data_IF_591063275582
#
_entry.id   IF_591063275582
#
_cell.length_a   1.000
_cell.length_b   1.000
_cell.length_c   1.000
_cell.angle_alpha   90.00
_cell.angle_beta   90.00
_cell.angle_gamma   90.00
#
_symmetry.space_group_name_H-M   'P 1'
#
loop_
_entity.id
_entity.type
_entity.pdbx_description
1 polymer ?
#
# COMPACT_ATOMS: atom_id res chain seq x y z
N UNK A 1 55.24 -26.27 -15.65
CA UNK A 1 56.86 -26.35 -15.33
C UNK A 1 57.07 -24.89 -16.54
N UNK A 2 57.91 -24.34 -15.03
CA UNK A 2 58.55 -23.34 -14.84
C UNK A 2 58.04 -21.56 -15.66
N UNK A 3 58.31 -20.72 -15.40
CA UNK A 3 59.12 -19.74 -15.20
C UNK A 3 58.23 -18.57 -14.17
N UNK A 4 58.60 -18.50 -13.06
CA UNK A 4 59.63 -17.09 -12.08
C UNK A 4 60.05 -16.01 -13.23
N UNK A 5 60.28 -14.92 -12.95
CA UNK A 5 59.89 -13.80 -11.75
C UNK A 5 60.01 -12.41 -11.93
N UNK A 6 59.23 -11.72 -11.44
CA UNK A 6 59.60 -11.15 -9.89
C UNK A 6 60.87 -9.92 -10.30
N UNK A 7 60.52 -8.44 -10.39
CA UNK A 7 61.57 -7.48 -9.73
C UNK A 7 60.73 -6.19 -10.22
N UNK A 8 61.36 -4.77 -9.62
CA UNK A 8 61.28 -4.90 -8.10
C UNK A 8 60.74 -3.32 -7.81
N UNK A 9 60.61 -2.49 -6.96
CA UNK A 9 60.07 -1.40 -6.22
C UNK A 9 61.78 -0.47 -6.12
N UNK A 10 61.32 0.70 -5.98
CA UNK A 10 61.74 1.71 -4.79
C UNK A 10 61.97 2.83 -5.27
N UNK A 11 61.14 4.24 -4.83
CA UNK A 11 61.58 5.30 -4.30
C UNK A 11 63.02 6.05 -4.73
N UNK A 12 62.50 7.88 -5.36
CA UNK A 12 63.22 8.29 -3.80
C UNK A 12 62.72 10.20 -4.18
N UNK A 13 62.16 10.68 -2.77
CA UNK A 13 62.03 12.30 -2.78
C UNK A 13 62.92 13.36 -3.62
N UNK A 14 62.23 14.38 -3.68
CA UNK A 14 62.85 15.53 -4.13
C UNK A 14 61.87 17.31 -4.16
N UNK A 15 61.64 17.64 -3.21
CA UNK A 15 61.71 19.34 -3.70
C UNK A 15 60.65 19.69 -3.79
N UNK A 16 60.09 20.61 -2.67
CA UNK A 16 59.11 21.74 -3.24
C UNK A 16 60.17 23.35 -3.37
N UNK A 17 60.17 24.15 -3.59
CA UNK A 17 59.14 25.40 -2.86
C UNK A 17 57.70 26.71 -3.54
N UNK A 18 56.77 26.85 -2.65
CA UNK A 18 56.13 27.95 -2.62
C UNK A 18 56.09 29.11 -3.60
N UNK A 19 54.57 29.09 -4.19
CA UNK A 19 54.22 30.36 -4.78
C UNK A 19 52.78 30.41 -4.31
N UNK A 20 52.19 31.12 -3.58
CA UNK A 20 51.12 31.24 -2.76
C UNK A 20 49.97 32.27 -4.23
N UNK A 21 49.06 31.43 -4.44
CA UNK A 21 47.51 32.30 -5.11
C UNK A 21 46.34 31.50 -4.28
N UNK A 22 45.20 31.92 -3.88
CA UNK A 22 43.96 31.42 -3.27
C UNK A 22 42.76 31.37 -3.75
N UNK A 23 42.26 30.49 -3.51
CA UNK A 23 41.38 29.28 -3.88
C UNK A 23 40.49 29.48 -4.82
N UNK A 24 40.30 28.79 -6.01
CA UNK A 24 38.74 29.28 -6.79
C UNK A 24 38.29 27.79 -7.27
N UNK A 25 36.55 27.93 -6.18
CA UNK A 25 36.02 26.73 -6.00
C UNK A 25 35.88 26.21 -7.72
N UNK A 26 35.72 25.02 -8.18
CA UNK A 26 34.92 24.06 -8.96
C UNK A 26 34.09 24.46 -8.28
N UNK A 27 33.10 24.50 -9.56
CA UNK A 27 31.51 24.65 -9.21
C UNK A 27 31.31 23.41 -10.26
N UNK A 28 30.50 22.30 -9.59
CA UNK A 28 30.65 20.99 -10.28
C UNK A 28 29.29 21.17 -11.11
N UNK A 29 28.34 21.04 -12.20
CA UNK A 29 27.15 20.35 -11.91
C UNK A 29 25.63 20.58 -11.23
N UNK A 30 25.02 21.73 -10.82
CA UNK A 30 23.90 21.41 -9.62
C UNK A 30 22.76 20.60 -10.90
N UNK A 31 23.24 19.44 -10.57
CA UNK A 31 22.21 18.19 -10.70
C UNK A 31 20.92 18.36 -9.60
N UNK A 32 20.32 18.88 -10.27
CA UNK A 32 18.82 19.03 -9.11
C UNK A 32 18.31 17.57 -9.34
N UNK A 33 18.06 16.37 -8.08
CA UNK A 33 17.87 15.40 -8.01
C UNK A 33 16.42 15.98 -7.45
N UNK A 34 15.18 16.10 -8.08
CA UNK A 34 13.75 16.42 -6.87
C UNK A 34 14.54 15.18 -6.04
N UNK A 35 13.97 15.96 -4.89
CA UNK A 35 13.69 15.87 -3.46
C UNK A 35 12.70 15.09 -3.58
N UNK A 36 12.81 13.41 -3.38
CA UNK A 36 11.88 12.29 -3.22
C UNK A 36 11.88 12.87 -1.81
N UNK A 37 10.33 12.97 -1.05
CA UNK A 37 9.94 13.43 0.15
C UNK A 37 10.39 11.98 1.25
N UNK A 38 11.54 11.65 1.80
CA UNK A 38 11.54 10.51 2.45
C UNK A 38 9.87 9.87 2.79
N UNK A 39 9.86 9.01 2.46
CA UNK A 39 8.25 8.07 3.30
C UNK A 39 9.25 7.96 4.88
N UNK A 40 7.99 8.50 5.20
CA UNK A 40 8.86 8.24 6.74
C UNK A 40 8.70 6.86 7.29
N UNK A 41 9.95 6.29 7.23
CA UNK A 41 9.91 4.54 7.50
C UNK A 41 8.98 4.01 8.76
N UNK A 42 8.94 5.62 9.69
CA UNK A 42 7.99 4.52 11.13
C UNK A 42 6.51 4.80 10.69
N UNK A 43 5.98 5.55 9.97
CA UNK A 43 4.37 5.87 9.68
C UNK A 43 3.87 4.75 8.90
N UNK A 44 4.81 3.58 7.99
CA UNK A 44 4.61 3.19 7.01
C UNK A 44 4.09 1.58 8.06
N UNK A 45 5.20 1.37 8.57
CA UNK A 45 5.35 0.48 9.90
C UNK A 45 3.86 0.60 10.80
N UNK A 46 3.76 1.69 11.42
CA UNK A 46 2.73 1.71 12.19
C UNK A 46 1.63 2.04 11.80
N UNK A 47 1.41 2.03 10.23
CA UNK A 47 -0.23 1.86 9.35
C UNK A 47 -0.27 0.72 9.20
N UNK A 48 0.45 -0.33 8.95
CA UNK A 48 0.46 -1.82 8.97
C UNK A 48 -0.08 -2.70 10.22
N UNK A 49 1.22 -2.28 11.82
CA UNK A 49 0.81 -2.62 12.81
C UNK A 49 -0.70 -1.81 13.37
N UNK A 50 -1.19 -0.92 13.37
CA UNK A 50 -2.50 0.01 13.53
C UNK A 50 -3.98 -1.18 12.92
N UNK A 51 -3.61 -2.50 12.40
CA UNK A 51 -4.57 -3.15 12.24
C UNK A 51 -4.54 -4.47 13.14
N UNK A 52 -3.66 -4.41 13.87
CA UNK A 52 -3.42 -5.45 15.11
C UNK A 52 -3.86 -4.60 16.32
N UNK A 53 -5.14 -4.65 16.83
CA UNK A 53 -5.45 -4.29 18.15
C UNK A 53 -5.29 -5.03 19.29
N UNK A 54 -5.06 -6.38 19.26
CA UNK A 54 -4.95 -7.29 20.23
C UNK A 54 -3.49 -6.72 21.02
N UNK A 55 -3.97 -6.40 22.16
CA UNK A 55 -2.93 -6.25 23.04
C UNK A 55 -1.74 -7.29 23.24
N UNK A 56 -2.16 -8.77 23.88
CA UNK A 56 -1.30 -9.64 23.53
C UNK A 56 -0.30 -10.15 22.86
N UNK A 57 -0.73 -10.20 21.70
CA UNK A 57 -0.40 -9.71 20.45
C UNK A 57 0.72 -9.02 20.24
N UNK A 58 0.39 -7.64 20.86
CA UNK A 58 0.88 -6.32 20.12
C UNK A 58 2.23 -6.28 21.34
N UNK A 59 2.27 -7.33 22.51
CA UNK A 59 3.39 -7.46 23.43
C UNK A 59 4.10 -8.52 22.98
N UNK A 60 3.96 -9.56 22.41
CA UNK A 60 4.82 -10.58 22.09
C UNK A 60 5.10 -9.98 20.83
N UNK A 61 4.77 -9.55 19.74
CA UNK A 61 5.63 -8.85 18.76
C UNK A 61 6.07 -7.65 18.34
N UNK A 62 6.40 -7.07 19.51
CA UNK A 62 6.41 -5.65 19.19
C UNK A 62 8.09 -5.61 19.08
N UNK A 63 8.88 -6.57 19.45
CA UNK A 63 9.94 -6.13 19.08
C UNK A 63 10.17 -6.70 17.45
N UNK A 64 9.40 -7.63 17.16
CA UNK A 64 9.49 -8.30 15.68
C UNK A 64 9.04 -7.16 14.81
N UNK A 65 8.41 -5.78 15.04
CA UNK A 65 7.46 -4.92 13.84
C UNK A 65 8.90 -4.00 14.08
N UNK A 66 9.91 -3.87 14.95
CA UNK A 66 10.98 -3.09 14.60
C UNK A 66 12.37 -3.73 13.81
N UNK A 67 12.43 -4.81 13.05
CA UNK A 67 13.30 -5.72 12.40
C UNK A 67 13.35 -5.04 11.45
N UNK A 68 14.60 -5.01 10.33
CA UNK A 68 14.68 -4.13 9.49
C UNK A 68 13.75 -5.55 8.12
N UNK A 69 13.84 -6.65 8.39
CA UNK A 69 12.94 -7.38 7.49
C UNK A 69 11.59 -6.79 7.19
N UNK A 70 11.32 -6.18 8.67
CA UNK A 70 9.73 -6.66 8.45
C UNK A 70 9.59 -4.54 7.95
N UNK A 71 10.33 -3.53 8.36
CA UNK A 71 10.37 -2.63 7.60
C UNK A 71 10.04 -2.52 6.29
N UNK A 72 10.97 -3.25 5.50
CA UNK A 72 11.50 -3.76 3.92
C UNK A 72 10.08 -4.30 3.62
N UNK A 73 9.15 -4.98 4.58
CA UNK A 73 7.99 -5.79 4.23
C UNK A 73 7.28 -4.99 4.19
N UNK A 74 6.72 -4.09 5.02
CA UNK A 74 5.80 -2.90 4.94
C UNK A 74 5.80 -1.83 3.76
N UNK A 75 7.14 -1.57 3.46
CA UNK A 75 7.63 -1.03 1.96
C UNK A 75 6.79 -1.22 0.84
N UNK A 76 7.27 -2.80 0.96
CA UNK A 76 6.75 -3.57 -0.83
C UNK A 76 5.64 -3.14 -0.60
N UNK A 77 5.01 -3.90 0.67
CA UNK A 77 3.38 -3.98 0.43
C UNK A 77 2.32 -2.35 0.16
N UNK A 78 3.18 -1.21 0.78
CA UNK A 78 2.77 -0.30 0.69
C UNK A 78 2.35 0.29 -0.78
N UNK A 79 4.02 -0.19 -1.17
CA UNK A 79 3.86 0.15 -3.16
C UNK A 79 3.05 -0.66 -3.62
N UNK A 80 3.24 -2.14 -3.73
CA UNK A 80 2.19 -3.03 -4.27
C UNK A 80 0.98 -2.44 -4.23
N UNK A 81 0.25 -2.55 -3.24
CA UNK A 81 -0.95 -1.50 -2.27
C UNK A 81 -1.23 0.01 -4.01
N UNK A 82 -0.76 0.30 -4.62
CA UNK A 82 -0.31 1.62 -5.54
C UNK A 82 -0.73 1.40 -6.40
N UNK A 83 -0.01 -0.16 -7.06
CA UNK A 83 0.04 -0.83 -8.30
C UNK A 83 -0.80 -1.79 -8.48
N UNK A 84 -1.11 -2.41 -7.35
CA UNK A 84 -2.11 -3.74 -7.63
C UNK A 84 -3.20 -3.88 -6.40
N UNK A 85 -3.90 -5.10 -6.85
CA UNK A 85 -5.47 -5.47 -5.92
C UNK A 85 -4.34 -6.13 -5.11
N UNK A 86 -4.44 -6.11 -3.63
CA UNK A 86 -3.81 -6.95 -2.26
C UNK A 86 -4.75 -7.23 -1.64
N UNK A 87 -4.66 -8.75 -0.96
CA UNK A 87 -5.57 -9.82 -0.37
C UNK A 87 -4.99 -10.07 0.61
N UNK A 88 -5.54 -10.25 1.82
CA UNK A 88 -7.22 -9.04 2.34
C UNK A 88 -7.26 -8.11 1.92
N UNK A 89 -8.05 -7.38 2.77
CA UNK A 89 -7.68 -5.77 2.96
C UNK A 89 -7.50 -5.59 4.21
N UNK A 90 -6.36 -4.20 4.11
CA UNK A 90 -5.13 -4.20 5.37
C UNK A 90 -6.47 -4.16 6.83
N UNK A 91 -7.21 -4.07 6.88
CA UNK A 91 -7.75 -4.33 8.26
C UNK A 91 -8.13 -5.47 8.53
N UNK A 92 -7.59 -6.64 7.85
CA UNK A 92 -8.28 -7.76 7.65
C UNK A 92 -6.81 -8.97 7.77
N UNK A 93 -5.70 -8.16 8.00
CA UNK A 93 -4.08 -8.52 7.74
C UNK A 93 -4.18 -9.52 9.10
N UNK A 94 -4.23 -9.15 10.19
CA UNK A 94 -3.81 -9.54 11.01
C UNK A 94 -5.57 -10.19 12.23
N UNK A 95 -6.38 -10.25 10.86
CA UNK A 95 -7.84 -10.92 11.38
C UNK A 95 -7.49 -12.52 12.30
N UNK A 96 -7.35 -13.47 11.75
CA UNK A 96 -6.36 -14.42 12.28
C UNK A 96 -6.15 -14.25 14.10
N UNK A 97 -4.90 -13.52 14.32
CA UNK A 97 -4.70 -13.25 15.34
C UNK A 97 -5.76 -12.15 16.25
N UNK A 98 -6.41 -11.56 15.71
CA UNK A 98 -7.30 -10.75 16.52
C UNK A 98 -8.72 -11.48 16.55
N UNK A 99 -8.84 -12.47 16.01
CA UNK A 99 -9.60 -13.41 16.66
C UNK A 99 -9.21 -15.01 17.65
N UNK A 100 -7.95 -14.93 18.15
CA UNK A 100 -7.23 -16.14 18.59
C UNK A 100 -6.19 -14.81 19.14
N UNK A 101 -6.52 -14.30 20.54
CA UNK A 101 -5.72 -14.10 21.19
C UNK A 101 -4.51 -14.91 21.76
N UNK A 102 -3.42 -14.29 21.59
CA UNK A 102 -2.03 -15.15 22.22
C UNK A 102 -2.47 -15.70 23.08
N UNK A 103 -3.17 -15.71 24.25
CA UNK A 103 -2.97 -16.17 25.78
C UNK A 103 -3.76 -17.73 25.77
N UNK A 104 -4.76 -17.76 24.32
CA UNK A 104 -5.85 -18.59 24.37
C UNK A 104 -5.67 -19.81 23.41
N UNK A 105 -4.71 -19.61 23.18
CA UNK A 105 -4.10 -20.40 21.32
C UNK A 105 -3.72 -22.09 22.34
N UNK A 106 -4.75 -22.52 21.45
CA UNK A 106 -4.77 -24.37 21.89
C UNK A 106 -4.33 -25.34 20.86
N UNK A 107 -4.62 -24.70 19.90
CA UNK A 107 -4.05 -25.26 18.33
C UNK A 107 -3.58 -24.23 17.74
N UNK A 108 -2.29 -24.73 16.59
CA UNK A 108 -1.85 -24.01 15.91
C UNK A 108 -1.66 -24.92 14.38
N UNK A 109 -2.53 -24.24 13.52
CA UNK A 109 -2.36 -25.04 12.05
C UNK A 109 -1.76 -23.75 11.44
N UNK A 110 -0.87 -24.50 10.11
CA UNK A 110 -0.07 -23.43 9.22
C UNK A 110 -1.04 -23.63 7.93
N UNK A 111 -2.04 -23.46 8.16
CA UNK A 111 -2.71 -23.02 6.69
C UNK A 111 -3.92 -22.42 7.18
N UNK A 112 -4.22 -21.48 6.72
CA UNK A 112 -5.84 -20.61 6.62
C UNK A 112 -6.45 -21.20 5.60
N UNK A 113 -7.53 -21.75 5.72
CA UNK A 113 -8.49 -22.14 4.32
C UNK A 113 -10.03 -21.49 4.68
N UNK A 114 -10.12 -20.47 5.40
CA UNK A 114 -11.44 -19.95 6.15
C UNK A 114 -11.77 -18.86 4.76
N UNK A 115 -12.83 -18.28 4.23
CA UNK A 115 -13.13 -17.89 3.48
C UNK A 115 -14.44 -17.22 4.56
N UNK A 116 -14.59 -15.84 3.84
CA UNK A 116 -15.92 -14.83 4.33
C UNK A 116 -17.04 -15.75 3.87
N UNK A 117 -18.33 -15.93 4.30
CA UNK A 117 -19.96 -16.16 4.41
C UNK A 117 -19.90 -15.82 3.10
N UNK A 118 -20.49 -16.94 2.43
CA UNK A 118 -21.42 -16.41 0.52
C UNK A 118 -20.30 -16.53 -0.43
N UNK A 119 -18.81 -16.33 0.18
CA UNK A 119 -18.00 -17.12 -0.89
C UNK A 119 -17.95 -18.59 -0.72
N UNK A 120 -17.65 -19.01 -2.33
CA UNK A 120 -17.57 -21.06 -2.39
C UNK A 120 -16.55 -21.53 -1.76
N UNK A 121 -16.81 -22.31 -0.99
CA UNK A 121 -16.01 -23.25 -0.47
C UNK A 121 -15.01 -23.58 -1.27
N UNK A 122 -13.37 -23.52 -0.63
CA UNK A 122 -12.15 -24.03 -1.40
C UNK A 122 -11.86 -25.23 -1.62
N UNK A 123 -11.47 -26.01 -2.33
CA UNK A 123 -11.15 -27.44 -2.85
C UNK A 123 -10.25 -28.02 -1.60
N UNK A 124 -9.81 -27.13 -0.98
CA UNK A 124 -9.13 -27.60 0.04
C UNK A 124 -9.75 -27.63 1.61
N UNK A 125 -10.54 -26.73 1.44
CA UNK A 125 -11.32 -26.63 2.65
C UNK A 125 -12.83 -28.32 2.45
N UNK A 126 -12.66 -28.29 1.18
CA UNK A 126 -13.88 -29.35 1.19
C UNK A 126 -12.91 -30.89 1.86
N UNK A 127 -11.75 -30.82 1.36
CA UNK A 127 -10.88 -31.99 1.61
C UNK A 127 -10.82 -32.01 3.56
N UNK A 128 -10.99 -31.01 3.75
CA UNK A 128 -11.10 -31.14 5.34
C UNK A 128 -12.60 -31.29 6.16
N UNK A 129 -13.23 -30.56 5.55
CA UNK A 129 -15.01 -30.74 5.65
C UNK A 129 -14.91 -32.63 5.69
N UNK A 130 -14.33 -33.52 4.86
CA UNK A 130 -14.43 -34.71 4.47
C UNK A 130 -14.22 -35.75 5.37
N UNK A 131 -12.63 -34.62 6.02
CA UNK A 131 -11.89 -35.53 6.99
C UNK A 131 -12.61 -35.92 7.88
N UNK A 132 -13.61 -34.12 8.24
CA UNK A 132 -14.08 -34.46 9.81
C UNK A 132 -16.04 -35.27 9.80
N UNK A 133 -16.01 -35.01 8.33
CA UNK A 133 -17.07 -36.14 8.47
C UNK A 133 -17.28 -37.49 8.33
N UNK A 134 -15.39 -38.01 7.94
CA UNK A 134 -15.39 -39.40 7.81
C UNK A 134 -14.61 -40.27 9.26
N UNK A 135 -14.59 -38.97 10.44
CA UNK A 135 -13.81 -39.28 11.71
C UNK A 135 -15.16 -39.40 12.89
N UNK A 136 -15.26 -40.34 13.23
CA UNK A 136 -16.19 -41.09 14.21
C UNK A 136 -15.81 -40.54 15.34
N UNK A 137 -15.25 -39.62 15.88
CA UNK A 137 -15.09 -39.42 17.20
C UNK A 137 -15.52 -37.89 17.40
N UNK A 138 -15.83 -37.36 15.94
CA UNK A 138 -16.42 -36.00 16.23
C UNK A 138 -17.80 -35.45 14.97
N UNK A 139 -18.61 -35.27 16.17
CA UNK A 139 -20.06 -34.98 15.47
C UNK A 139 -19.73 -33.76 14.86
N UNK A 140 -19.97 -33.91 13.35
CA UNK A 140 -19.61 -32.66 12.28
C UNK A 140 -20.38 -32.97 11.17
N UNK A 141 -21.14 -31.72 11.18
CA UNK A 141 -22.08 -31.66 10.01
C UNK A 141 -21.68 -30.48 8.73
N UNK A 142 -21.77 -30.85 7.76
CA UNK A 142 -20.87 -30.13 6.81
C UNK A 142 -22.00 -28.92 6.25
N UNK A 143 -21.22 -27.62 6.55
CA UNK A 143 -21.99 -26.47 6.86
C UNK A 143 -22.35 -26.46 4.63
N UNK A 144 -22.61 -25.16 4.40
CA UNK A 144 -22.93 -24.52 3.38
C UNK A 144 -22.27 -23.37 3.37
N UNK A 145 -21.37 -23.00 4.03
CA UNK A 145 -19.71 -22.04 4.20
C UNK A 145 -18.44 -22.43 4.49
N UNK A 146 -17.90 -21.92 4.02
CA UNK A 146 -16.08 -22.13 4.76
C UNK A 146 -15.88 -20.83 5.65
N UNK A 147 -16.01 -20.21 6.06
CA UNK A 147 -16.34 -19.42 7.77
C UNK A 147 -15.43 -20.47 8.64
N UNK A 148 -14.46 -20.00 9.15
CA UNK A 148 -14.03 -20.62 10.31
C UNK A 148 -13.67 -19.69 11.64
N UNK A 149 -14.25 -18.83 11.77
CA UNK A 149 -14.19 -17.87 13.02
C UNK A 149 -14.39 -18.42 14.46
N UNK A 150 -15.43 -19.10 14.45
CA UNK A 150 -15.70 -20.06 15.28
C UNK A 150 -14.65 -20.87 16.42
N UNK A 151 -13.75 -21.86 15.31
CA UNK A 151 -12.60 -22.42 15.32
C UNK A 151 -11.75 -21.61 16.15
N UNK A 152 -11.07 -20.77 15.34
CA UNK A 152 -10.29 -19.27 15.35
C UNK A 152 -10.45 -18.64 17.14
N UNK A 153 -11.84 -18.38 17.55
CA UNK A 153 -12.28 -17.81 18.89
C UNK A 153 -12.47 -18.92 19.94
N UNK A 154 -12.19 -20.49 19.77
CA UNK A 154 -11.96 -21.06 20.68
C UNK A 154 -10.17 -21.82 21.04
N UNK A 155 -9.36 -20.85 20.24
CA UNK A 155 -8.02 -21.08 20.21
C UNK A 155 -7.58 -22.01 19.10
N UNK A 156 -7.87 -21.93 18.20
CA UNK A 156 -7.36 -22.49 16.98
C UNK A 156 -6.42 -21.37 16.01
N UNK A 157 -5.23 -21.20 16.29
CA UNK A 157 -4.81 -20.26 15.18
C UNK A 157 -4.51 -20.63 13.89
N UNK A 158 -5.32 -20.17 12.68
CA UNK A 158 -4.99 -20.65 11.42
C UNK A 158 -4.53 -19.61 10.73
N UNK A 159 -3.16 -19.69 10.93
CA UNK A 159 -2.00 -18.78 10.60
C UNK A 159 -1.53 -19.09 9.14
N UNK A 160 -1.71 -18.67 7.81
CA UNK A 160 -0.85 -19.08 6.55
C UNK A 160 0.96 -18.66 6.94
N UNK A 161 1.66 -18.73 5.85
CA UNK A 161 2.97 -18.52 6.21
C UNK A 161 3.22 -17.22 5.30
N UNK A 162 2.07 -17.04 4.50
CA UNK A 162 2.43 -15.26 3.94
C UNK A 162 1.09 -15.23 3.79
N UNK A 163 0.52 -14.01 4.52
CA UNK A 163 -0.04 -13.39 5.02
C UNK A 163 -1.45 -12.09 3.79
N UNK A 164 -0.61 -11.71 2.84
CA UNK A 164 -1.10 -11.16 1.93
C UNK A 164 -0.88 -11.52 0.36
N UNK A 165 -1.32 -11.48 -0.83
CA UNK A 165 -1.40 -12.14 -1.73
C UNK A 165 -2.05 -10.93 -2.97
N UNK A 166 -1.35 -10.85 -4.24
CA UNK A 166 -1.49 -10.00 -5.08
C UNK A 166 -3.01 -10.80 -5.78
N UNK A 167 -4.34 -10.23 -5.90
CA UNK A 167 -5.02 -10.57 -6.54
C UNK A 167 -4.91 -11.83 -8.10
N UNK A 168 -5.49 -12.72 -7.84
CA UNK A 168 -5.48 -13.79 -8.92
C UNK A 168 -3.91 -14.33 -8.87
N UNK A 169 -3.05 -14.04 -8.09
CA UNK A 169 -1.62 -14.24 -8.51
C UNK A 169 -1.42 -14.74 -7.15
N UNK A 170 -1.53 -16.44 -6.94
CA UNK A 170 -1.12 -16.77 -5.97
C UNK A 170 0.56 -17.24 -5.67
N UNK A 171 0.83 -16.68 -4.41
CA UNK A 171 2.62 -16.72 -3.62
C UNK A 171 2.78 -15.63 -4.65
N UNK A 172 2.47 -14.61 -4.83
CA UNK A 172 3.21 -13.32 -5.72
C UNK A 172 3.92 -12.39 -4.77
N UNK A 173 3.73 -12.97 -3.26
CA UNK A 173 4.61 -11.81 -2.22
C UNK A 173 4.96 -13.03 -1.38
N UNK A 174 5.61 -14.26 -1.69
CA UNK A 174 5.95 -15.40 -1.18
C UNK A 174 7.99 -14.73 -1.05
N UNK A 175 8.97 -15.18 -0.42
CA UNK A 175 10.14 -14.43 -0.07
C UNK A 175 10.19 -13.40 0.15
N UNK A 176 8.70 -12.00 0.63
CA UNK A 176 8.93 -10.72 1.13
C UNK A 176 9.22 -10.48 2.33
N UNK A 177 9.28 -11.42 3.23
CA UNK A 177 9.82 -11.71 4.93
C UNK A 177 8.35 -11.96 5.92
N UNK A 178 7.29 -12.35 4.75
CA UNK A 178 6.11 -12.82 5.31
C UNK A 178 6.27 -14.03 6.57
N UNK A 179 7.24 -15.26 6.18
CA UNK A 179 7.91 -16.04 6.47
C UNK A 179 8.28 -16.19 7.54
N UNK A 180 9.38 -15.21 7.68
CA UNK A 180 10.55 -14.85 8.91
C UNK A 180 9.27 -14.24 10.13
N UNK A 181 8.23 -13.49 9.49
CA UNK A 181 7.43 -13.15 10.76
C UNK A 181 6.37 -14.07 11.36
N UNK A 182 6.02 -15.39 10.57
CA UNK A 182 4.90 -16.38 10.46
C UNK A 182 5.91 -17.26 11.00
N UNK A 183 7.32 -17.51 11.06
CA UNK A 183 8.25 -18.50 11.68
C UNK A 183 8.32 -17.21 13.33
N UNK A 184 8.64 -16.07 13.64
CA UNK A 184 8.74 -15.43 14.88
C UNK A 184 6.98 -15.46 15.51
N UNK A 185 5.90 -15.45 14.82
CA UNK A 185 4.75 -16.26 15.70
C UNK A 185 4.92 -17.46 15.84
N UNK A 186 5.10 -18.58 15.12
CA UNK A 186 5.12 -20.03 15.64
C UNK A 186 6.03 -20.04 16.88
N UNK A 187 7.36 -19.44 16.70
CA UNK A 187 7.91 -19.82 17.50
C UNK A 187 8.14 -18.91 19.11
N UNK A 188 7.21 -17.83 19.13
CA UNK A 188 6.40 -16.92 20.57
C UNK A 188 5.48 -18.26 20.84
N UNK A 189 4.50 -19.02 20.50
CA UNK A 189 3.87 -19.98 20.58
C UNK A 189 4.89 -20.78 21.30
N UNK A 190 5.67 -21.66 20.76
CA UNK A 190 6.41 -22.28 21.61
C UNK A 190 7.05 -22.16 22.77
N UNK A 191 8.00 -21.27 22.71
CA UNK A 191 8.42 -20.56 23.86
C UNK A 191 7.42 -19.68 24.70
N UNK A 192 6.12 -19.52 24.96
CA UNK A 192 5.35 -19.43 25.97
C UNK A 192 4.84 -19.99 26.04
N UNK A 193 3.77 -20.91 25.50
CA UNK A 193 2.64 -21.55 25.93
C UNK A 193 3.17 -23.07 26.22
N UNK A 194 2.51 -24.20 26.82
CA UNK A 194 2.40 -25.11 26.68
C UNK A 194 1.17 -26.30 26.72
N UNK A 195 1.12 -27.50 26.28
CA UNK A 195 0.37 -28.48 25.81
C UNK A 195 -0.40 -27.64 24.67
N UNK A 196 0.24 -26.94 23.78
CA UNK A 196 -0.17 -26.95 22.61
C UNK A 196 0.08 -28.00 21.71
N UNK A 197 -1.13 -28.21 20.69
CA UNK A 197 -1.16 -29.30 19.61
C UNK A 197 -0.94 -28.49 18.38
N UNK A 198 0.14 -28.94 17.36
CA UNK A 198 0.60 -28.20 16.03
C UNK A 198 0.27 -29.16 15.04
N UNK A 199 -0.95 -28.80 14.55
CA UNK A 199 -1.18 -29.59 13.23
C UNK A 199 -0.26 -29.03 11.97
N UNK A 200 0.69 -29.97 11.42
CA UNK A 200 1.47 -29.51 10.32
C UNK A 200 1.06 -30.81 9.11
N UNK A 201 0.30 -30.19 8.13
CA UNK A 201 -0.29 -30.41 6.97
C UNK A 201 1.04 -30.43 5.66
N UNK A 202 1.49 -31.20 5.38
CA UNK A 202 2.82 -31.26 4.08
C UNK A 202 4.01 -30.87 4.61
N UNK A 203 4.97 -30.94 3.97
CA UNK A 203 6.36 -30.70 4.05
C UNK A 203 6.92 -29.57 4.63
N UNK A 204 6.38 -28.42 3.78
CA UNK A 204 6.50 -27.02 4.42
C UNK A 204 6.05 -26.91 6.17
N UNK A 205 4.94 -26.83 6.04
CA UNK A 205 4.37 -27.03 7.58
C UNK A 205 5.10 -28.28 9.01
N UNK A 206 5.32 -29.09 8.23
CA UNK A 206 6.38 -30.49 9.11
C UNK A 206 8.19 -29.33 9.18
N UNK A 207 8.49 -29.12 8.26
CA UNK A 207 9.60 -28.57 8.85
C UNK A 207 9.88 -27.01 9.51
N UNK A 208 8.22 -25.99 9.43
CA UNK A 208 8.66 -25.38 10.11
C UNK A 208 8.37 -25.77 11.83
N UNK A 209 7.82 -27.39 12.24
CA UNK A 209 7.67 -28.07 13.14
C UNK A 209 8.64 -28.46 13.95
N UNK A 210 9.76 -28.92 12.94
CA UNK A 210 11.48 -29.26 13.45
C UNK A 210 11.95 -28.42 14.76
N UNK A 211 11.51 -27.11 15.03
CA UNK A 211 11.85 -26.57 16.29
C UNK A 211 11.13 -27.16 17.44
N UNK A 212 9.71 -27.63 17.43
CA UNK A 212 9.01 -27.93 18.40
C UNK A 212 9.57 -29.25 18.78
N UNK A 213 9.30 -28.42 20.50
CA UNK A 213 9.43 -29.22 21.90
C UNK A 213 8.78 -30.74 21.83
N UNK A 214 8.22 -32.13 21.59
CA UNK A 214 7.32 -32.56 21.58
C UNK A 214 7.03 -33.21 23.20
N UNK A 215 8.38 -32.92 24.05
CA UNK A 215 7.66 -32.91 25.59
C UNK A 215 6.75 -31.64 26.28
N UNK A 216 6.91 -30.69 25.30
CA UNK A 216 6.79 -29.56 25.92
C UNK A 216 5.23 -29.08 25.21
N UNK A 217 5.18 -29.62 23.69
CA UNK A 217 3.74 -29.61 22.51
C UNK A 217 3.50 -30.87 22.00
N UNK A 218 2.40 -31.31 21.44
CA UNK A 218 1.85 -32.05 20.74
C UNK A 218 2.02 -31.80 19.22
N UNK A 219 2.42 -32.82 18.31
CA UNK A 219 2.70 -32.56 16.64
C UNK A 219 1.89 -33.26 16.14
N UNK A 220 0.74 -33.21 15.42
CA UNK A 220 0.13 -33.98 14.17
C UNK A 220 0.68 -33.76 12.89
N UNK A 221 1.20 -34.68 12.75
CA UNK A 221 2.05 -34.59 10.87
C UNK A 221 1.10 -35.38 9.79
N UNK A 222 0.70 -34.90 8.31
CA UNK A 222 0.10 -35.62 7.42
C UNK A 222 0.37 -35.11 6.57
N UNK A 223 0.09 -36.08 5.19
CA UNK A 223 0.34 -35.20 3.99
C UNK A 223 -0.40 -33.88 3.63
N UNK A 224 -0.22 -33.05 2.63
CA UNK A 224 -0.79 -31.61 2.54
C UNK A 224 -2.10 -31.89 1.56
N UNK A 225 -3.16 -30.90 2.18
CA UNK A 225 -4.47 -31.32 1.43
C UNK A 225 -4.97 -30.94 -0.14
N UNK A 226 -3.87 -30.90 -0.62
CA UNK A 226 -3.78 -30.73 -2.38
C UNK A 226 -4.36 -32.05 -3.08
N UNK A 227 -5.21 -32.05 -4.35
CA UNK A 227 -5.97 -33.02 -4.98
C UNK A 227 -4.66 -34.64 -4.98
N UNK A 228 -3.08 -33.96 -5.45
CA UNK A 228 -2.20 -34.74 -5.61
C UNK A 228 -1.12 -35.54 -4.84
N UNK A 229 -1.70 -34.91 -2.97
CA UNK A 229 -1.11 -35.94 -2.03
C UNK A 229 -2.17 -36.16 -1.01
N UNK A 230 -3.35 -35.88 -0.85
CA UNK A 230 -4.81 -36.46 -0.27
C UNK A 230 -5.04 -37.53 0.34
N UNK A 231 -4.40 -38.99 -0.34
CA UNK A 231 -4.25 -40.18 0.18
C UNK A 231 -3.13 -40.34 1.54
N UNK A 232 -2.85 -38.89 1.65
CA UNK A 232 -1.74 -39.19 2.79
C UNK A 232 -2.28 -38.64 4.16
N UNK A 233 -3.43 -37.66 4.17
CA UNK A 233 -4.41 -36.42 4.49
C UNK A 233 -5.31 -37.58 5.03
N UNK A 234 -5.93 -38.47 4.25
CA UNK A 234 -7.04 -38.86 4.92
C UNK A 234 -6.95 -39.98 5.78
N UNK A 235 -8.07 -40.05 6.90
CA UNK A 235 -7.98 -41.31 8.06
C UNK A 235 -7.25 -41.00 9.13
N UNK A 236 -6.19 -39.90 9.11
CA UNK A 236 -5.49 -39.45 10.42
C UNK A 236 -6.01 -38.84 11.25
N UNK A 237 -7.57 -38.40 11.24
CA UNK A 237 -8.02 -38.09 12.25
C UNK A 237 -7.58 -37.17 13.17
N UNK A 238 -6.77 -36.45 12.88
CA UNK A 238 -6.38 -35.19 13.72
C UNK A 238 -7.37 -34.45 14.56
N UNK A 239 -8.58 -33.73 14.19
CA UNK A 239 -9.25 -33.29 14.87
C UNK A 239 -9.36 -34.29 16.24
N UNK A 240 -10.23 -35.09 15.94
CA UNK A 240 -10.72 -36.13 17.28
C UNK A 240 -9.42 -36.63 18.17
N UNK A 241 -7.81 -36.77 17.59
CA UNK A 241 -6.67 -36.71 18.08
C UNK A 241 -6.29 -35.48 18.85
N UNK A 242 -6.48 -34.03 18.41
CA UNK A 242 -6.45 -32.85 18.94
C UNK A 242 -7.13 -32.78 20.17
N UNK A 243 -8.61 -33.29 20.00
CA UNK A 243 -9.33 -33.36 21.06
C UNK A 243 -9.24 -33.94 22.24
N UNK A 244 -8.66 -35.30 21.83
CA UNK A 244 -8.05 -36.21 23.08
C UNK A 244 -6.88 -35.55 23.51
N UNK A 245 -6.10 -34.98 23.39
CA UNK A 245 -4.52 -34.26 23.69
C UNK A 245 -4.68 -33.33 24.60
N UNK A 246 -5.89 -32.51 24.02
CA UNK A 246 -6.37 -30.96 25.02
C UNK A 246 -7.02 -31.62 25.84
N UNK A 247 -8.01 -32.57 26.16
CA UNK A 247 -8.99 -32.93 26.90
C UNK A 247 -10.02 -31.98 27.57
N UNK A 248 -10.00 -31.21 28.45
CA UNK A 248 -11.20 -30.66 29.00
C UNK A 248 -10.97 -29.28 28.39
N UNK A 249 -9.91 -28.58 27.39
CA UNK A 249 -9.78 -27.51 26.83
C UNK A 249 -9.86 -28.14 24.64
N UNK A 250 -11.03 -29.13 25.12
CA UNK A 250 -11.40 -29.69 23.53
C UNK A 250 -11.90 -28.64 22.99
N UNK A 251 -11.89 -28.66 21.39
CA UNK A 251 -12.35 -27.24 20.10
C UNK A 251 -13.51 -28.41 20.28
N UNK A 252 -14.70 -27.32 19.80
CA UNK A 252 -16.05 -27.92 19.20
C UNK A 252 -15.86 -27.41 18.33
N UNK A 253 -15.49 -28.57 17.36
CA UNK A 253 -15.10 -28.75 15.39
C UNK A 253 -16.41 -28.25 14.92
N UNK A 254 -17.65 -28.27 15.20
CA UNK A 254 -18.98 -28.08 14.32
C UNK A 254 -19.18 -26.35 14.25
N UNK A 255 -19.83 -26.58 12.84
CA UNK A 255 -19.62 -25.38 12.20
C UNK A 255 -21.22 -24.90 12.20
N UNK A 256 -22.06 -23.97 12.52
CA UNK A 256 -23.52 -23.66 12.53
C UNK A 256 -23.78 -23.49 11.14
N UNK A 257 -24.93 -24.05 10.14
CA UNK A 257 -25.18 -23.38 8.87
C UNK A 257 -26.02 -21.85 9.20
N UNK A 258 -26.73 -21.99 10.11
CA UNK A 258 -27.16 -20.59 10.28
C UNK A 258 -26.53 -18.91 10.86
N UNK A 259 -24.80 -19.57 11.01
CA UNK A 259 -23.98 -18.53 10.86
C UNK A 259 -24.06 -17.42 9.98
N UNK A 260 -24.45 -18.03 8.84
CA UNK A 260 -24.82 -17.30 7.45
C UNK A 260 -26.11 -16.50 8.27
N UNK A 261 -27.29 -16.60 8.21
CA UNK A 261 -28.66 -16.38 7.98
C UNK A 261 -28.10 -15.51 9.58
N UNK A 262 -27.63 -15.50 10.88
CA UNK A 262 -27.18 -14.46 11.73
C UNK A 262 -26.71 -13.37 11.56
N UNK A 263 -25.79 -13.97 10.73
CA UNK A 263 -24.49 -12.94 9.80
C UNK A 263 -25.48 -11.95 9.18
N UNK A 264 -26.05 -12.57 8.47
CA UNK A 264 -27.25 -12.06 7.56
C UNK A 264 -28.26 -11.23 8.06
N UNK A 265 -29.14 -11.64 9.45
CA UNK A 265 -29.67 -10.59 9.78
C UNK A 265 -29.46 -9.78 10.57
N UNK A 266 -27.84 -9.70 11.23
CA UNK A 266 -27.10 -8.70 12.01
C UNK A 266 -26.66 -7.46 10.94
N UNK A 267 -26.09 -7.63 9.83
CA UNK A 267 -26.02 -7.04 8.63
C UNK A 267 -27.36 -6.19 8.06
N UNK A 268 -28.16 -6.99 8.28
CA UNK A 268 -29.94 -6.90 6.97
C UNK A 268 -30.29 -5.90 8.74
N UNK A 269 -30.39 -6.03 9.73
CA UNK A 269 -30.73 -5.06 10.92
C UNK A 269 -29.90 -4.17 10.44
N UNK A 270 -29.27 -3.78 10.45
CA UNK A 270 -28.33 -2.08 10.27
C UNK A 270 -29.20 -1.96 8.43
N UNK A 271 -29.28 -2.84 7.50
CA UNK A 271 -29.73 -2.15 6.59
C UNK A 271 -31.29 -1.97 5.94
N UNK A 272 -32.22 -2.33 7.10
CA UNK A 272 -33.66 -2.07 6.69
C UNK A 272 -34.44 -0.24 7.31
N UNK A 273 -33.16 0.00 6.71
CA UNK A 273 -33.66 2.08 7.16
C UNK A 273 -33.26 2.46 5.73
N UNK A 274 -32.57 2.02 4.11
CA UNK A 274 -32.58 2.60 3.40
C UNK A 274 -32.71 1.22 2.02
N UNK A 275 -33.48 1.48 1.12
CA UNK A 275 -33.94 0.92 0.12
C UNK A 275 -32.91 1.22 -0.82
N UNK A 276 -31.70 0.14 -1.52
CA UNK A 276 -31.09 -0.18 -2.52
C UNK A 276 -30.51 -1.15 -2.47
N UNK A 277 -31.08 -3.00 -3.22
CA UNK A 277 -30.22 -3.63 -2.82
C UNK A 277 -29.71 -3.97 -4.46
N UNK A 278 -28.28 -3.98 -4.29
CA UNK A 278 -27.22 -4.05 -5.82
C UNK A 278 -25.84 -4.15 -5.07
N UNK A 279 -25.86 -3.38 -4.09
CA UNK A 279 -24.14 -2.99 -4.02
C UNK A 279 -23.73 -2.84 -2.24
N UNK A 280 -25.15 -3.17 -1.84
CA UNK A 280 -24.73 -2.43 -0.18
C UNK A 280 -24.78 -4.05 0.48
N UNK A 281 -25.06 -4.76 -0.59
CA UNK A 281 -24.81 -6.50 -0.11
C UNK A 281 -23.29 -7.40 -0.45
N UNK A 282 -22.81 -6.48 -1.09
CA UNK A 282 -21.51 -6.74 -1.83
C UNK A 282 -20.19 -7.17 -0.52
N UNK A 283 -19.40 -8.23 -0.32
CA UNK A 283 -17.88 -7.80 0.37
C UNK A 283 -17.43 -6.65 0.24
N UNK A 284 -16.60 -6.22 1.01
CA UNK A 284 -15.76 -5.05 1.44
C UNK A 284 -14.73 -5.24 -0.26
N UNK A 285 -14.20 -6.24 0.05
CA UNK A 285 -13.19 -6.88 -1.11
C UNK A 285 -13.82 -6.65 -2.64
N UNK A 286 -15.05 -6.95 -3.02
CA UNK A 286 -15.39 -7.06 -4.35
C UNK A 286 -15.89 -5.41 -4.23
N UNK A 287 -16.45 -4.31 -3.46
CA UNK A 287 -16.62 -3.22 -3.39
C UNK A 287 -14.93 -2.68 -3.79
N UNK A 288 -14.23 -2.88 -3.44
CA UNK A 288 -12.53 -2.73 -3.85
C UNK A 288 -12.62 -2.44 -5.39
N UNK A 289 -12.49 -3.87 -5.48
CA UNK A 289 -12.60 -4.15 -7.27
C UNK A 289 -13.29 -3.36 -7.46
N UNK A 290 -14.72 -3.32 -7.86
CA UNK A 290 -15.57 -2.14 -8.37
C UNK A 290 -14.55 -1.26 -8.56
N UNK A 291 -14.07 -0.61 -7.21
CA UNK A 291 -13.69 1.05 -7.40
C UNK A 291 -12.66 0.78 -8.17
N UNK A 292 -11.73 0.36 -7.80
CA UNK A 292 -10.15 0.00 -9.03
C UNK A 292 -11.12 -0.03 -10.36
N UNK A 293 -11.83 -0.89 -10.65
CA UNK A 293 -12.74 -1.14 -12.04
C UNK A 293 -13.04 0.73 -12.93
N UNK A 294 -13.72 1.30 -12.07
CA UNK A 294 -14.26 2.60 -12.25
C UNK A 294 -13.17 3.31 -12.76
N UNK A 295 -11.79 3.25 -12.60
CA UNK A 295 -10.92 4.62 -12.78
C UNK A 295 -11.07 5.79 -12.49
N UNK A 296 -11.62 5.95 -11.21
CA UNK A 296 -12.29 6.79 -10.53
C UNK A 296 -11.18 8.01 -10.48
N UNK A 297 -11.61 9.70 -11.09
CA UNK A 297 -10.70 10.49 -10.55
C UNK A 297 -10.90 10.82 -8.94
N UNK A 298 -10.34 12.07 -8.56
CA UNK A 298 -10.59 11.95 -7.02
C UNK A 298 -11.66 12.86 -6.84
N UNK A 299 -12.42 13.38 -7.60
CA UNK A 299 -13.74 13.96 -7.71
C UNK A 299 -14.48 12.88 -7.33
N UNK A 300 -15.10 11.92 -7.69
CA UNK A 300 -15.57 10.74 -8.27
C UNK A 300 -15.60 9.83 -6.76
N UNK A 301 -13.99 9.64 -6.47
CA UNK A 301 -14.11 9.19 -5.16
C UNK A 301 -14.89 9.98 -3.74
N UNK A 302 -14.33 11.13 -4.23
CA UNK A 302 -14.92 12.01 -2.81
C UNK A 302 -16.27 11.90 -2.77
N UNK A 303 -17.32 11.69 -4.07
CA UNK A 303 -18.52 11.70 -4.22
C UNK A 303 -19.29 10.03 -3.48
N UNK A 304 -18.43 9.08 -3.67
CA UNK A 304 -18.25 7.60 -3.29
C UNK A 304 -18.31 7.60 -1.82
N UNK A 305 -17.20 8.54 -1.47
CA UNK A 305 -17.19 8.25 0.02
C UNK A 305 -18.72 9.36 0.81
N UNK A 306 -19.31 9.85 0.27
CA UNK A 306 -20.49 10.48 0.48
C UNK A 306 -21.41 9.83 0.59
N UNK A 307 -21.60 8.74 -0.04
CA UNK A 307 -22.63 7.51 -0.31
C UNK A 307 -23.15 7.05 1.04
N UNK A 308 -22.00 5.95 1.49
CA UNK A 308 -22.56 5.56 3.01
C UNK A 308 -21.26 5.48 3.98
N UNK A 309 -21.44 5.28 5.06
CA UNK A 309 -20.29 5.27 5.85
C UNK A 309 -19.22 3.79 5.13
N UNK A 310 -19.55 2.77 4.98
CA UNK A 310 -19.18 1.86 4.71
C UNK A 310 -18.22 2.07 3.16
N UNK A 311 -19.12 2.89 2.21
CA UNK A 311 -18.00 2.91 1.32
C UNK A 311 -16.94 4.21 1.59
N UNK A 312 -17.41 5.00 2.31
CA UNK A 312 -15.92 5.80 2.81
C UNK A 312 -14.96 4.84 3.28
N UNK A 313 -15.20 4.11 4.19
CA UNK A 313 -14.36 3.11 4.77
C UNK A 313 -13.61 2.64 4.15
N UNK A 314 -14.00 1.62 2.50
CA UNK A 314 -13.40 0.79 1.81
C UNK A 314 -12.90 2.01 0.98
N UNK A 315 -13.34 3.12 0.36
CA UNK A 315 -12.73 4.09 -0.56
C UNK A 315 -11.46 4.57 0.52
N UNK A 316 -11.04 4.48 1.73
CA UNK A 316 -10.47 4.90 2.03
C UNK A 316 -8.90 4.22 1.78
N UNK A 317 -9.28 3.12 1.58
CA UNK A 317 -8.15 1.46 1.55
C UNK A 317 -7.73 2.13 0.56
N UNK A 318 -8.26 2.93 -0.31
CA UNK A 318 -7.29 3.19 -1.91
C UNK A 318 -6.29 4.64 -1.55
N UNK A 319 -5.15 4.48 -1.77
CA UNK A 319 -4.48 5.57 -1.60
C UNK A 319 -4.24 6.40 -2.78
N UNK A 320 -4.40 5.90 -4.01
CA UNK A 320 -4.93 6.63 -5.15
C UNK A 320 -6.21 7.59 -5.30
N UNK A 321 -7.59 7.03 -4.45
CA UNK A 321 -8.57 8.24 -4.16
C UNK A 321 -8.47 9.51 -4.02
N UNK A 322 -7.59 9.86 -3.73
CA UNK A 322 -7.66 11.19 -2.56
C UNK A 322 -6.04 11.91 -3.30
N UNK A 323 -6.02 13.44 -3.25
CA UNK A 323 -5.28 14.34 -3.58
C UNK A 323 -4.61 14.64 -1.98
N UNK A 324 -3.60 13.70 -1.15
CA UNK A 324 -3.51 14.46 0.02
C UNK A 324 -2.93 15.91 0.16
N UNK A 325 -2.29 16.90 -1.10
CA UNK A 325 -1.77 18.06 -1.14
C UNK A 325 -2.61 18.89 -1.90
N UNK A 326 -2.39 19.89 -1.79
CA UNK A 326 -3.18 21.13 -2.86
C UNK A 326 -2.36 20.93 -4.27
N UNK A 327 -0.68 20.69 -3.95
CA UNK A 327 0.19 20.79 -4.51
C UNK A 327 -0.14 19.07 -5.72
N UNK A 328 -0.21 18.24 -5.15
CA UNK A 328 -0.44 17.13 -5.76
C UNK A 328 -1.79 16.78 -6.66
N UNK A 329 -3.03 17.49 -6.15
CA UNK A 329 -4.09 18.32 -6.86
C UNK A 329 -4.20 18.85 -7.78
N UNK A 330 -2.89 19.57 -7.59
CA UNK A 330 -2.69 20.55 -8.69
C UNK A 330 -1.87 20.00 -10.19
N UNK A 331 -0.58 18.81 -9.55
CA UNK A 331 -0.07 18.10 -10.55
C UNK A 331 -0.84 17.32 -11.07
N UNK A 332 -2.23 16.74 -10.74
CA UNK A 332 -3.00 15.96 -11.25
C UNK A 332 -4.34 16.43 -11.92
N UNK A 333 -4.24 18.13 -12.31
CA UNK A 333 -5.10 18.68 -12.32
C UNK A 333 -6.11 19.01 -12.11
N UNK A 334 -6.24 18.46 -10.94
CA UNK A 334 -7.65 17.89 -9.82
C UNK A 334 -8.20 19.66 -9.08
N UNK A 335 -8.75 20.28 -9.81
CA UNK A 335 -9.39 21.84 -9.07
C UNK A 335 -10.05 21.93 -8.09
N UNK A 336 -11.14 20.85 -8.14
CA UNK A 336 -12.02 20.68 -6.73
C UNK A 336 -11.02 20.04 -5.60
N UNK A 337 -9.95 19.37 -5.43
CA UNK A 337 -9.21 19.19 -4.54
C UNK A 337 -8.04 20.23 -4.24
N UNK A 338 -7.98 20.59 -5.00
CA UNK A 338 -6.89 21.85 -5.10
C UNK A 338 -8.15 23.04 -3.97
N UNK A 339 -8.97 22.66 -4.17
CA UNK A 339 -10.23 24.55 -3.60
C UNK A 339 -10.41 23.82 -2.20
N UNK A 340 -10.40 22.55 -1.92
CA UNK A 340 -10.85 22.20 -0.79
C UNK A 340 -9.21 22.25 0.19
N UNK A 341 -8.08 21.67 -0.11
CA UNK A 341 -6.73 21.55 0.30
C UNK A 341 -6.17 23.03 0.61
N UNK A 342 -6.65 23.73 0.20
CA UNK A 342 -5.97 25.22 0.42
C UNK A 342 -6.88 26.65 0.48
N UNK A 343 -8.56 26.51 0.05
CA UNK A 343 -9.32 27.79 0.23
C UNK A 343 -9.11 28.73 1.59
N UNK A 344 -9.11 27.84 2.59
CA UNK A 344 -8.65 28.57 3.61
C UNK A 344 -7.65 29.00 4.57
N UNK A 345 -6.44 29.32 3.94
CA UNK A 345 -5.58 29.30 4.05
C UNK A 345 -4.97 31.41 3.51
N UNK A 346 -4.13 31.55 4.33
CA UNK A 346 -3.75 33.41 3.87
C UNK A 346 -3.01 32.78 3.03
N UNK A 347 -3.13 33.68 1.80
CA UNK A 347 -2.72 33.16 0.22
C UNK A 347 -2.54 32.45 -0.38
N UNK A 348 -3.22 30.95 0.50
CA UNK A 348 -3.44 29.82 -0.44
C UNK A 348 -3.68 29.94 -2.04
N UNK A 349 -4.47 30.65 -2.89
CA UNK A 349 -4.97 30.72 -3.79
C UNK A 349 -3.77 31.24 -4.49
N UNK A 350 -2.73 31.83 -4.05
CA UNK A 350 -1.90 32.61 -4.61
C UNK A 350 -0.83 31.73 -4.93
N UNK A 351 -0.33 30.85 -3.91
CA UNK A 351 0.25 29.51 -4.06
C UNK A 351 0.32 28.82 -5.09
N UNK A 352 -1.53 27.90 -5.19
CA UNK A 352 -2.20 27.64 -5.52
C UNK A 352 -2.03 28.23 -7.48
N UNK A 353 -1.91 28.93 -7.42
CA UNK A 353 -2.12 29.81 -9.20
C UNK A 353 -0.51 29.22 -9.48
N UNK A 354 0.32 29.66 -8.81
CA UNK A 354 1.35 30.07 -8.77
C UNK A 354 2.09 28.27 -9.52
N UNK A 355 1.68 26.84 -8.96
CA UNK A 355 1.55 25.75 -8.75
C UNK A 355 1.25 25.92 -10.43
N UNK A 356 -0.23 26.00 -10.53
CA UNK A 356 -0.72 25.87 -11.61
C UNK A 356 -0.37 26.27 -13.13
N UNK A 357 0.19 27.28 -12.84
CA UNK A 357 0.66 28.00 -13.96
C UNK A 357 2.18 27.43 -14.28
N UNK A 358 3.01 27.03 -13.98
CA UNK A 358 4.48 26.04 -13.77
C UNK A 358 4.28 24.69 -14.00
N UNK A 359 3.08 23.98 -13.44
CA UNK A 359 2.34 22.89 -14.63
C UNK A 359 1.79 22.20 -15.52
N UNK A 360 0.86 23.92 -15.48
CA UNK A 360 0.61 23.72 -16.92
C UNK A 360 -1.51 22.96 -16.37
N UNK A 361 -1.72 23.06 -15.34
CA UNK A 361 -2.75 22.67 -14.73
C UNK A 361 -3.87 23.40 -15.42
N UNK A 362 -4.61 23.03 -16.65
CA UNK A 362 -5.39 24.01 -17.17
C UNK A 362 -6.67 24.52 -16.39
N UNK A 363 -7.38 23.10 -15.74
CA UNK A 363 -8.95 22.80 -15.38
C UNK A 363 -8.02 23.58 -13.81
N UNK A 364 -7.44 23.66 -12.95
CA UNK A 364 -6.52 24.49 -11.57
C UNK A 364 -6.78 26.18 -11.96
N UNK A 365 -6.76 26.57 -13.19
CA UNK A 365 -6.32 27.19 -14.03
C UNK A 365 -7.31 28.39 -13.78
N UNK A 366 -8.38 27.38 -14.72
CA UNK A 366 -10.09 27.70 -15.24
C UNK A 366 -11.26 27.96 -13.93
N UNK A 367 -10.61 26.80 -12.63
CA UNK A 367 -11.52 26.87 -11.70
C UNK A 367 -10.83 28.84 -10.73
N UNK A 368 -9.33 28.46 -10.72
CA UNK A 368 -9.15 30.02 -9.71
C UNK A 368 -9.71 30.92 -9.98
N UNK A 369 -9.99 31.53 -11.64
CA UNK A 369 -10.76 32.44 -12.19
C UNK A 369 -12.55 32.14 -11.73
N UNK A 370 -12.71 31.08 -11.87
CA UNK A 370 -13.68 30.79 -11.58
C UNK A 370 -14.34 31.26 -9.90
N UNK A 371 -13.56 30.88 -9.36
CA UNK A 371 -13.41 31.60 -7.77
C UNK A 371 -13.41 32.49 -7.85
N UNK A 372 -13.12 33.82 -8.66
CA UNK A 372 -12.59 35.26 -8.37
C UNK A 372 -11.31 35.80 -8.37
N UNK A 373 -10.46 34.72 -8.37
CA UNK A 373 -8.56 35.28 -8.16
C UNK A 373 -8.28 36.01 -9.68
N UNK A 374 -7.49 37.09 -9.43
CA UNK A 374 -7.38 37.79 -10.14
C UNK A 374 -5.45 37.45 -10.35
N UNK A 375 -5.47 37.23 -11.66
CA UNK A 375 -4.41 36.72 -12.25
C UNK A 375 -3.78 38.38 -12.48
N UNK A 376 -2.23 38.86 -12.38
CA UNK A 376 -1.24 39.82 -12.20
C UNK A 376 -0.15 39.76 -13.36
N UNK A 377 0.28 40.48 -13.56
CA UNK A 377 1.69 40.35 -14.39
C UNK A 377 2.64 39.25 -14.54
N UNK A 378 2.77 38.68 -13.06
CA UNK A 378 3.66 38.14 -12.99
C UNK A 378 3.41 37.26 -13.06
N UNK A 379 1.85 36.62 -13.57
CA UNK A 379 1.57 35.60 -13.95
C UNK A 379 1.75 34.97 -15.24
N UNK A 380 1.57 36.16 -16.16
CA UNK A 380 2.01 36.02 -17.50
C UNK A 380 3.64 35.43 -17.67
N UNK A 381 4.14 36.49 -16.89
CA UNK A 381 5.72 36.22 -16.59
C UNK A 381 6.23 34.58 -16.18
N UNK A 382 5.71 34.08 -15.53
CA UNK A 382 6.22 32.73 -14.84
C UNK A 382 5.09 31.82 -16.32
N UNK A 383 4.54 31.90 -16.75
CA UNK A 383 4.31 31.25 -17.32
C UNK A 383 4.83 31.11 -18.99
N UNK A 384 5.52 32.81 -19.36
CA UNK A 384 6.74 32.65 -20.72
C UNK A 384 8.02 31.25 -19.86
N UNK A 385 8.14 32.40 -18.70
CA UNK A 385 9.49 31.28 -18.14
C UNK A 385 9.06 29.47 -18.00
N UNK A 386 8.08 29.36 -17.55
CA UNK A 386 8.00 27.99 -17.69
C UNK A 386 8.10 27.29 -19.20
N UNK A 387 7.76 28.05 -20.43
CA UNK A 387 8.27 27.95 -21.71
C UNK A 387 6.39 27.37 -22.19
N UNK A 388 5.24 28.13 -21.47
CA UNK A 388 4.22 27.61 -21.72
C UNK A 388 3.21 28.30 -22.42
N UNK A 389 3.57 28.39 -23.81
CA UNK A 389 2.58 29.11 -24.61
C UNK A 389 1.20 28.91 -24.47
N UNK A 390 0.76 27.74 -24.11
CA UNK A 390 -0.51 27.49 -24.01
C UNK A 390 -1.04 28.58 -23.00
N UNK A 391 -0.55 28.17 -21.65
CA UNK A 391 -1.02 28.68 -20.78
C UNK A 391 -0.75 30.62 -20.41
N UNK A 392 0.17 30.69 -21.32
CA UNK A 392 0.55 32.37 -21.45
C UNK A 392 -0.70 33.07 -22.52
N UNK A 393 -1.40 31.96 -23.58
CA UNK A 393 -2.14 32.54 -24.26
C UNK A 393 -3.56 32.59 -23.54
N UNK A 394 -3.73 31.56 -23.17
CA UNK A 394 -4.91 31.79 -21.97
C UNK A 394 -4.92 32.34 -20.78
N UNK A 395 -3.75 32.91 -20.26
CA UNK A 395 -3.79 33.95 -19.34
C UNK A 395 -4.29 35.14 -20.06
N UNK A 396 -3.64 35.90 -21.66
CA UNK A 396 -4.27 36.94 -22.13
C UNK A 396 -5.46 36.91 -22.93
N UNK A 397 -6.17 35.78 -23.36
CA UNK A 397 -7.58 35.49 -23.51
C UNK A 397 -8.37 36.24 -22.23
N UNK A 398 -7.61 35.95 -20.91
CA UNK A 398 -8.97 35.95 -20.25
C UNK A 398 -8.42 37.29 -19.27
N UNK A 399 -7.69 38.39 -20.16
CA UNK A 399 -7.52 39.60 -19.36
C UNK A 399 -6.52 39.65 -18.42
N UNK A 400 -5.59 38.56 -18.50
CA UNK A 400 -4.61 39.06 -17.42
C UNK A 400 -3.41 40.27 -18.05
N UNK A 401 -2.89 41.09 -17.21
CA UNK A 401 -2.20 42.19 -17.97
C UNK A 401 -0.75 41.51 -17.68
N UNK A 402 -0.20 41.75 -18.72
CA UNK A 402 1.35 41.41 -18.80
C UNK A 402 2.40 42.85 -19.04
N UNK A 403 3.57 42.52 -18.76
CA UNK A 403 4.34 43.51 -18.68
C UNK A 403 6.07 43.23 -19.44
N UNK A 404 6.99 44.14 -19.53
CA UNK A 404 8.40 43.47 -20.14
C UNK A 404 8.98 42.44 -19.37
N UNK A 405 8.35 42.00 -18.24
CA UNK A 405 8.93 40.84 -17.25
C UNK A 405 8.10 39.77 -18.02
N UNK A 406 6.94 39.33 -19.06
CA UNK A 406 6.98 38.61 -20.08
C UNK A 406 7.80 38.07 -21.24
N UNK A 407 8.35 39.05 -21.83
CA UNK A 407 9.26 38.73 -22.73
C UNK A 407 10.83 38.24 -22.43
N UNK A 408 10.86 39.09 -20.90
CA UNK A 408 11.84 38.57 -20.40
C UNK A 408 12.33 37.48 -19.90
N UNK A 409 11.25 36.63 -19.44
CA UNK A 409 10.96 35.70 -18.74
C UNK A 409 11.06 34.39 -19.86
N UNK A 410 10.86 34.61 -21.10
CA UNK A 410 10.48 33.91 -22.86
C UNK A 410 11.71 33.78 -22.79
N UNK A 411 12.80 34.96 -22.95
CA UNK A 411 14.25 34.48 -23.49
C UNK A 411 15.25 34.00 -22.08
N UNK A 412 15.13 34.22 -20.82
CA UNK A 412 15.44 33.49 -19.58
C UNK A 412 15.33 32.10 -19.83
N UNK A 413 14.26 31.43 -20.56
CA UNK A 413 13.62 29.95 -20.87
C UNK A 413 14.15 29.39 -22.31
N UNK A 414 14.91 30.32 -23.14
CA UNK A 414 15.08 30.48 -24.26
C UNK A 414 14.30 29.94 -25.27
N UNK A 415 13.20 30.49 -25.14
CA UNK A 415 12.03 30.31 -25.84
C UNK A 415 11.71 31.47 -26.59
N UNK A 416 12.66 31.72 -27.77
CA UNK A 416 12.03 32.93 -29.04
C UNK A 416 10.70 32.31 -29.32
N UNK A 417 9.75 31.64 -29.35
CA UNK A 417 8.26 30.85 -30.06
C UNK A 417 7.57 31.86 -29.18
N UNK A 418 7.78 32.07 -27.54
CA UNK A 418 6.93 32.53 -26.89
C UNK A 418 7.17 34.07 -26.69
N UNK A 419 8.63 34.54 -26.87
CA UNK A 419 8.87 35.62 -27.18
C UNK A 419 8.46 36.56 -28.21
N UNK A 420 8.34 35.72 -30.01
CA UNK A 420 8.28 36.29 -30.93
C UNK A 420 6.18 36.43 -30.54
N UNK A 421 5.81 35.51 -30.31
CA UNK A 421 4.36 35.40 -29.83
C UNK A 421 3.51 36.87 -29.04
N UNK A 422 4.44 36.65 -28.14
CA UNK A 422 4.42 38.22 -27.52
C UNK A 422 4.59 39.29 -27.58
N UNK A 423 5.91 39.69 -28.74
CA UNK A 423 6.33 40.60 -29.41
C UNK A 423 5.14 40.94 -30.42
N UNK A 424 4.72 40.01 -30.98
CA UNK A 424 3.95 40.11 -32.32
C UNK A 424 1.94 40.62 -31.47
N UNK A 425 1.76 40.48 -30.19
CA UNK A 425 0.72 40.79 -29.80
C UNK A 425 0.73 41.73 -29.32
N UNK A 426 1.99 42.51 -29.40
CA UNK A 426 2.30 44.09 -28.69
C UNK A 426 2.44 44.22 -27.03
N UNK A 427 3.52 42.80 -26.72
CA UNK A 427 3.42 42.77 -25.38
C UNK A 427 5.11 43.94 -25.21
N UNK A 428 5.42 44.61 -23.85
CA UNK A 428 6.37 45.72 -23.99
C UNK A 428 7.77 45.02 -23.95
N UNK A 429 8.58 45.30 -24.67
CA UNK A 429 9.94 44.82 -24.48
C UNK A 429 11.23 45.64 -23.62
N UNK A 430 11.70 45.12 -22.98
CA UNK A 430 13.56 46.25 -23.02
C UNK A 430 14.29 45.84 -23.83
N UNK A 431 15.24 47.15 -24.11
CA UNK A 431 16.23 46.80 -25.05
C UNK A 431 17.51 45.84 -24.64
N UNK A 432 17.55 45.22 -23.58
CA UNK A 432 18.34 44.22 -22.81
C UNK A 432 17.64 42.66 -23.39
N UNK A 433 16.43 42.54 -23.39
CA UNK A 433 15.73 41.12 -24.38
C UNK A 433 15.91 41.18 -25.45
N UNK A 434 15.26 42.43 -26.16
CA UNK A 434 15.46 42.41 -27.79
C UNK A 434 17.43 41.99 -27.98
N UNK A 435 18.31 42.62 -27.40
CA UNK A 435 19.60 42.02 -27.65
C UNK A 435 19.75 40.79 -27.66
N UNK A 436 19.39 39.83 -26.39
CA UNK A 436 19.16 38.63 -26.01
C UNK A 436 18.52 37.75 -26.81
N UNK A 437 17.95 38.18 -27.42
CA UNK A 437 16.80 37.74 -28.28
C UNK A 437 17.69 37.28 -29.76
N UNK A 438 18.43 38.24 -29.99
CA UNK A 438 18.91 38.45 -31.10
C UNK A 438 19.95 37.35 -31.22
N UNK A 439 20.73 37.57 -30.27
CA UNK A 439 22.27 36.46 -29.85
C UNK A 439 21.66 35.03 -29.68
N UNK A 440 20.59 34.81 -29.37
CA UNK A 440 19.82 33.04 -29.59
C UNK A 440 19.77 33.08 -30.66
N UNK A 441 19.27 33.79 -31.54
CA UNK A 441 18.83 33.51 -32.86
C UNK A 441 20.42 33.10 -34.00
N UNK A 442 20.91 33.86 -33.22
CA UNK A 442 22.10 33.64 -34.21
C UNK A 442 23.12 32.19 -33.57
N UNK A 443 22.52 31.85 -32.59
CA UNK A 443 23.14 30.62 -32.04
C UNK A 443 22.41 29.29 -32.23
N UNK A 444 21.12 29.16 -32.82
CA UNK A 444 20.33 28.29 -33.38
C UNK A 444 20.53 28.23 -34.99
#
# INVERSE_FOLDING_TARGET
MASKKQTYLHNFFGGAPTEKRKPVKMIQPIKKRARVMPVDLDLVVERLIAHLRDLSWRGVLANKFKEGYFVELAKFLEQERKESLIFPLPKHVFGQLELCPFDDIKVAHGLSFSVPLGVAVPPSLENIFKELTDDPDVDFNRPDHGNLEKWARQGVLLLNSVLMVEARQPGSHADRGWERFTDAIIKAIIDEHEGVVFMLWGRYAQNKGDIIDDRKHHVLTSAHLSLYSTHGFFGKRHFSNANQLLGSRRIDWKLDPKDVERENQRKWRIVVSSSNTYMDGLPDELLLMIFRAMRMDCVDAQRLKRVCTRWRSVMNELESATCPTADAAIEHNHPDCMMRTRSQERNGLRLCSYVAIRVGAMACLERLRKAGFKFDQGSCALAARCGSLRVLAWLRDNDCPWDSSTCTGAIDAGRLDIYDWARARKCAVTLNCSMLANALREDQ
#
